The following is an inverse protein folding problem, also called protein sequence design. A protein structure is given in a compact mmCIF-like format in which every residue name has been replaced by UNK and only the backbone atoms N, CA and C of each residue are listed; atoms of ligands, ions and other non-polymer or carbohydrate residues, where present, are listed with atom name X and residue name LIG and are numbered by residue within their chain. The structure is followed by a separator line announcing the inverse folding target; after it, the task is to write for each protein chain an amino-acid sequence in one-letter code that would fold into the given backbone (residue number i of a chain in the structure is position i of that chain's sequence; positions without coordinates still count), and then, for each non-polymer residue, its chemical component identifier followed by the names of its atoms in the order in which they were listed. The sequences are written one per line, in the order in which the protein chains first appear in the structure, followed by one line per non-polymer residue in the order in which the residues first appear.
data_IF_622898189689
#
_entry.id   IF_622898189689
#
_cell.length_a   1.000
_cell.length_b   1.000
_cell.length_c   1.000
_cell.angle_alpha   90.00
_cell.angle_beta   90.00
_cell.angle_gamma   90.00
#
_symmetry.space_group_name_H-M   'P 1'
#
loop_
_entity.id
_entity.type
_entity.pdbx_description
1 polymer ?
#
# COMPACT_ATOMS: atom_id res chain seq x y z
N UNK A 1 26.27 35.31 10.63
CA UNK A 1 24.65 35.33 10.15
C UNK A 1 24.48 33.70 10.09
N UNK A 2 23.76 33.89 11.61
CA UNK A 2 23.27 32.40 11.43
C UNK A 2 22.11 31.66 11.25
N UNK A 3 21.61 30.97 10.44
CA UNK A 3 20.49 30.14 9.67
C UNK A 3 19.89 29.19 10.66
N UNK A 4 18.88 30.13 11.46
CA UNK A 4 17.98 28.96 12.55
C UNK A 4 17.15 28.12 11.52
N UNK A 5 17.53 26.56 11.95
CA UNK A 5 16.23 25.45 11.22
C UNK A 5 15.02 26.00 12.50
N UNK A 6 14.34 26.33 12.07
CA UNK A 6 13.18 25.91 12.94
C UNK A 6 13.06 24.73 12.87
N UNK A 7 12.34 24.15 14.44
CA UNK A 7 12.00 22.59 14.45
C UNK A 7 10.77 22.65 14.79
N UNK A 8 10.32 21.71 13.54
CA UNK A 8 8.66 21.65 13.09
C UNK A 8 8.32 20.64 14.60
N UNK A 9 7.84 20.91 15.70
CA UNK A 9 7.20 20.40 16.85
C UNK A 9 6.11 19.03 16.43
N UNK A 10 5.97 18.63 15.89
CA UNK A 10 5.37 17.27 15.62
C UNK A 10 4.27 16.92 16.62
N UNK A 11 3.13 16.78 16.40
CA UNK A 11 1.82 17.33 17.24
C UNK A 11 0.88 16.15 17.12
N UNK A 12 0.83 15.17 17.52
CA UNK A 12 0.06 14.05 17.01
C UNK A 12 -1.15 13.72 18.62
N UNK A 13 -2.30 13.74 17.63
CA UNK A 13 -3.45 13.68 18.71
C UNK A 13 -3.86 11.95 19.19
N UNK A 14 -3.50 12.30 20.88
CA UNK A 14 -3.67 10.82 21.40
C UNK A 14 -5.21 10.85 22.06
N UNK A 15 -6.43 10.38 21.19
CA UNK A 15 -7.38 9.88 21.05
C UNK A 15 -8.05 9.12 22.45
N UNK A 16 -7.12 8.42 23.39
CA UNK A 16 -6.99 7.84 24.37
C UNK A 16 -6.77 8.42 25.55
N UNK A 17 -6.26 9.44 25.54
CA UNK A 17 -6.04 10.82 26.96
C UNK A 17 -6.42 12.10 26.76
N UNK A 18 -6.96 12.37 25.33
CA UNK A 18 -7.18 13.84 24.82
C UNK A 18 -5.78 15.08 25.39
N UNK A 19 -4.98 14.74 25.50
CA UNK A 19 -3.97 15.40 25.80
C UNK A 19 -2.47 15.56 24.48
N UNK A 20 -2.15 16.81 24.64
CA UNK A 20 -0.86 16.55 23.54
C UNK A 20 0.61 15.91 24.44
N UNK A 21 1.36 14.84 24.02
CA UNK A 21 2.04 14.18 24.71
C UNK A 21 3.64 14.72 23.49
N UNK A 22 4.59 15.13 24.36
CA UNK A 22 5.81 15.22 24.14
C UNK A 22 6.83 14.17 24.28
N UNK A 23 7.13 13.14 23.21
CA UNK A 23 8.24 12.84 23.43
C UNK A 23 9.80 12.84 22.99
N UNK A 24 10.47 12.74 23.94
CA UNK A 24 11.69 13.04 23.44
C UNK A 24 12.71 11.50 23.65
N UNK A 25 14.15 12.02 22.58
CA UNK A 25 14.98 10.08 22.66
C UNK A 25 16.11 10.20 23.45
N UNK A 26 16.30 9.13 23.85
CA UNK A 26 17.61 8.80 25.00
C UNK A 26 18.07 7.87 24.41
N UNK A 27 19.63 7.73 24.85
CA UNK A 27 20.10 7.03 24.20
C UNK A 27 20.93 6.01 25.33
N UNK A 28 20.71 4.87 25.01
CA UNK A 28 21.57 3.57 26.00
C UNK A 28 21.34 2.37 24.94
N UNK A 29 22.38 1.95 24.47
CA UNK A 29 23.79 1.76 25.61
C UNK A 29 24.71 0.36 24.73
N UNK A 30 25.69 -0.07 25.31
CA UNK A 30 26.25 -1.44 25.41
C UNK A 30 26.41 -2.39 26.53
N UNK A 31 26.13 -3.91 26.08
CA UNK A 31 26.76 -4.56 27.07
C UNK A 31 26.78 -6.07 26.73
N UNK A 32 27.37 -7.01 26.85
CA UNK A 32 27.20 -8.48 26.34
C UNK A 32 27.59 -9.37 27.28
N UNK A 33 26.29 -10.60 27.74
CA UNK A 33 26.60 -11.28 28.46
C UNK A 33 25.87 -12.42 27.39
N UNK A 34 26.83 -13.94 27.93
CA UNK A 34 25.82 -15.11 26.65
C UNK A 34 24.28 -15.35 27.86
N UNK A 35 23.66 -15.47 27.26
CA UNK A 35 22.39 -15.92 27.24
C UNK A 35 21.29 -16.35 26.02
N UNK A 36 20.82 -17.66 26.31
CA UNK A 36 19.72 -17.80 25.13
C UNK A 36 19.30 -16.16 24.55
N UNK A 37 19.56 -16.29 23.24
CA UNK A 37 19.19 -14.87 22.94
C UNK A 37 17.58 -15.26 22.12
N UNK A 38 16.85 -14.85 23.11
CA UNK A 38 15.43 -14.57 23.05
C UNK A 38 15.41 -12.83 22.46
N UNK A 39 15.60 -12.79 20.68
CA UNK A 39 15.42 -11.78 20.37
C UNK A 39 14.07 -11.13 20.10
N UNK A 40 13.69 -10.41 21.30
CA UNK A 40 12.45 -9.86 21.66
C UNK A 40 12.05 -9.50 19.73
N UNK A 41 11.00 -10.31 19.91
CA UNK A 41 10.18 -10.59 18.18
C UNK A 41 9.38 -9.00 18.84
N UNK A 42 9.34 -7.86 17.71
CA UNK A 42 8.64 -6.84 17.98
C UNK A 42 6.96 -7.39 17.64
N UNK A 43 6.05 -6.44 18.60
CA UNK A 43 5.12 -6.96 18.81
C UNK A 43 4.09 -7.32 17.35
N UNK A 44 3.77 -6.72 15.96
CA UNK A 44 3.64 -7.02 14.72
C UNK A 44 3.11 -8.69 14.81
N UNK A 45 4.20 -9.52 15.23
CA UNK A 45 4.19 -11.03 15.08
C UNK A 45 3.12 -11.86 16.20
N UNK A 46 2.92 -11.09 16.98
CA UNK A 46 2.00 -11.95 17.92
C UNK A 46 0.44 -12.00 17.54
N UNK A 47 0.03 -10.77 16.64
CA UNK A 47 -1.19 -11.11 15.73
C UNK A 47 -1.72 -11.39 14.22
N UNK A 48 -0.56 -12.12 13.91
CA UNK A 48 -0.63 -12.83 12.38
C UNK A 48 -1.39 -14.04 12.89
N UNK A 49 -2.29 -14.25 12.33
CA UNK A 49 -3.27 -15.80 12.71
C UNK A 49 -2.59 -16.66 11.36
N UNK A 50 -2.68 -18.18 11.89
CA UNK A 50 -2.03 -19.34 10.66
C UNK A 50 -0.73 -18.71 9.88
N UNK A 51 0.27 -18.21 10.23
CA UNK A 51 1.59 -18.13 9.85
C UNK A 51 2.31 -19.35 9.68
N UNK A 52 1.67 -20.61 10.54
CA UNK A 52 2.28 -22.07 10.30
C UNK A 52 1.89 -22.43 8.47
N UNK A 53 0.98 -21.90 8.32
CA UNK A 53 0.15 -22.04 6.73
C UNK A 53 1.46 -21.83 5.52
N UNK A 54 2.14 -20.40 5.86
CA UNK A 54 3.04 -20.43 4.93
C UNK A 54 4.16 -21.26 4.31
N UNK A 55 4.58 -20.83 2.95
CA UNK A 55 5.26 -21.82 2.56
C UNK A 55 6.59 -21.25 2.49
N UNK A 56 7.83 -21.93 3.47
CA UNK A 56 8.89 -21.44 3.41
C UNK A 56 9.10 -20.53 4.87
N UNK A 57 9.71 -19.54 5.16
CA UNK A 57 10.34 -18.81 6.61
C UNK A 57 9.53 -17.14 6.25
N UNK A 58 8.04 -17.69 6.92
CA UNK A 58 7.65 -16.83 7.49
C UNK A 58 8.09 -15.34 7.43
N UNK A 59 8.99 -15.86 8.92
CA UNK A 59 9.50 -14.77 9.62
C UNK A 59 10.40 -13.85 8.80
N UNK A 60 11.48 -14.47 7.75
CA UNK A 60 12.27 -14.11 7.10
C UNK A 60 11.94 -12.96 6.24
N UNK A 61 10.69 -13.96 5.55
CA UNK A 61 9.36 -12.98 4.25
C UNK A 61 9.36 -11.72 5.02
N UNK A 62 8.18 -11.70 6.42
CA UNK A 62 7.68 -10.68 6.85
C UNK A 62 8.32 -9.45 7.00
N UNK A 63 9.84 -9.90 7.56
CA UNK A 63 11.19 -8.79 7.88
C UNK A 63 11.65 -8.50 7.16
N UNK A 64 11.81 -9.40 5.78
CA UNK A 64 11.98 -8.60 4.17
C UNK A 64 11.14 -7.58 3.86
N UNK A 65 10.02 -7.60 3.77
CA UNK A 65 8.97 -6.96 3.06
C UNK A 65 8.42 -5.82 3.89
N UNK A 66 9.02 -5.71 5.33
CA UNK A 66 8.58 -4.84 6.02
C UNK A 66 9.97 -4.04 6.34
N UNK A 67 11.17 -3.89 6.57
CA UNK A 67 12.14 -3.61 6.11
C UNK A 67 12.03 -2.63 4.72
N UNK A 68 11.66 -2.73 4.04
CA UNK A 68 11.37 -1.86 2.56
C UNK A 68 10.58 -0.58 2.60
N UNK A 69 9.84 -0.39 3.95
CA UNK A 69 8.76 0.48 4.31
C UNK A 69 9.26 1.40 4.95
N UNK A 70 8.95 2.80 4.71
CA UNK A 70 9.49 3.61 5.50
C UNK A 70 8.79 3.82 6.67
N UNK A 71 10.13 3.83 7.55
CA UNK A 71 9.01 3.75 9.55
C UNK A 71 7.85 4.63 9.70
N UNK A 72 8.02 5.65 8.81
CA UNK A 72 6.60 6.45 9.56
C UNK A 72 5.59 5.37 8.65
N UNK A 73 5.53 5.16 7.65
CA UNK A 73 4.28 4.52 7.07
C UNK A 73 3.84 3.00 7.84
N UNK A 74 5.27 2.53 8.15
CA UNK A 74 4.82 1.20 9.01
C UNK A 74 4.53 1.95 10.49
N UNK A 75 4.32 2.62 10.68
CA UNK A 75 4.46 2.91 12.41
C UNK A 75 2.69 2.95 12.33
N UNK A 76 2.10 4.01 11.55
CA UNK A 76 0.84 4.41 11.12
C UNK A 76 0.29 3.07 10.66
N UNK A 77 0.64 2.29 9.87
CA UNK A 77 -0.31 0.76 9.54
C UNK A 77 -0.37 0.19 10.83
N UNK A 78 0.49 0.29 11.53
CA UNK A 78 0.52 -0.63 12.81
C UNK A 78 -0.71 -0.49 13.60
N UNK A 79 -0.80 0.88 13.49
CA UNK A 79 -1.81 1.27 14.20
C UNK A 79 -3.44 1.13 13.61
N UNK A 80 -3.62 0.92 12.24
CA UNK A 80 -4.89 1.03 11.49
C UNK A 80 -5.03 -0.43 10.84
N UNK A 81 -4.61 -1.66 10.86
CA UNK A 81 -4.56 -2.74 10.24
C UNK A 81 -4.45 -3.23 11.32
N UNK A 82 -6.11 -3.94 11.24
CA UNK A 82 -6.46 -4.63 12.74
C UNK A 82 -5.58 -6.31 12.74
N UNK A 83 -5.14 -7.13 11.59
CA UNK A 83 -5.21 -7.97 11.80
C UNK A 83 -4.13 -9.02 10.50
N UNK A 84 -3.66 -9.57 10.64
CA UNK A 84 -3.13 -10.01 9.45
C UNK A 84 -3.24 -11.85 9.87
N UNK A 85 -3.74 -12.61 8.31
CA UNK A 85 -4.11 -13.93 8.24
C UNK A 85 -3.49 -14.39 6.93
N UNK A 86 -2.71 -15.74 7.33
CA UNK A 86 -2.37 -16.06 6.68
C UNK A 86 -3.47 -17.18 5.78
N UNK A 87 -3.44 -17.41 4.61
CA UNK A 87 -4.82 -18.01 3.92
C UNK A 87 -4.18 -18.97 2.95
N UNK A 88 -5.20 -19.99 2.48
CA UNK A 88 -4.67 -21.23 2.02
C UNK A 88 -4.21 -20.66 0.41
N UNK A 89 -2.82 -21.54 -0.20
CA UNK A 89 -3.45 -21.67 -1.10
C UNK A 89 -4.10 -21.18 -2.76
N UNK A 90 -5.23 -21.43 -2.74
CA UNK A 90 -6.24 -21.16 -3.64
C UNK A 90 -7.14 -19.92 -3.17
N UNK A 91 -6.63 -19.46 -1.80
CA UNK A 91 -6.74 -17.67 -1.84
C UNK A 91 -6.10 -16.51 -2.16
N UNK A 92 -6.46 -15.53 -2.46
CA UNK A 92 -6.32 -14.72 -2.77
C UNK A 92 -5.35 -13.71 -2.24
N UNK A 93 -4.19 -13.30 -1.84
CA UNK A 93 -3.92 -12.13 -0.49
C UNK A 93 -5.15 -10.77 -1.46
N UNK A 94 -5.23 -10.21 -0.17
CA UNK A 94 -6.49 -9.18 0.11
C UNK A 94 -6.57 -8.32 1.26
N UNK A 95 -6.58 -7.07 0.89
CA UNK A 95 -6.66 -6.21 2.52
C UNK A 95 -8.17 -6.10 2.18
N UNK A 96 -9.29 -6.28 3.32
CA UNK A 96 -10.93 -5.70 3.41
C UNK A 96 -10.54 -4.66 4.36
N UNK A 97 -10.93 -3.73 3.55
CA UNK A 97 -10.88 -2.28 3.81
C UNK A 97 -12.23 -2.00 4.58
N UNK A 98 -13.19 -2.95 4.90
CA UNK A 98 -14.40 -2.63 5.87
C UNK A 98 -13.80 -2.69 7.36
N UNK A 99 -13.24 -4.69 6.98
CA UNK A 99 -13.06 -4.98 8.73
C UNK A 99 -11.34 -4.55 8.99
N UNK A 100 -10.44 -4.40 8.49
CA UNK A 100 -9.32 -3.85 8.10
C UNK A 100 -8.21 -4.86 8.72
N UNK A 101 -9.06 -6.31 7.98
CA UNK A 101 -7.83 -7.85 8.12
C UNK A 101 -6.84 -7.79 7.07
N UNK A 102 -5.75 -7.98 6.84
CA UNK A 102 -4.94 -8.43 5.60
C UNK A 102 -4.81 -9.61 5.65
N UNK A 103 -5.70 -10.09 4.49
CA UNK A 103 -5.18 -11.86 4.15
C UNK A 103 -3.88 -11.65 2.62
N UNK A 104 -3.25 -12.75 3.61
CA UNK A 104 -1.86 -13.49 2.66
C UNK A 104 -2.04 -14.48 1.94
N UNK A 105 -1.75 -14.45 1.35
CA UNK A 105 -1.71 -15.69 0.73
C UNK A 105 -0.42 -16.84 1.22
N UNK A 106 -0.39 -18.17 1.14
CA UNK A 106 0.54 -18.96 1.64
C UNK A 106 1.43 -18.98 1.10
N UNK A 107 1.66 -18.98 -0.05
CA UNK A 107 2.51 -18.53 -1.29
C UNK A 107 2.74 -17.23 -1.88
N UNK A 108 2.37 -16.17 -0.90
CA UNK A 108 2.82 -14.98 -1.31
C UNK A 108 4.31 -14.46 -1.69
N UNK A 109 4.19 -13.90 -2.45
CA UNK A 109 5.33 -13.52 -3.46
C UNK A 109 6.46 -12.29 -2.56
N UNK A 110 7.30 -11.93 -3.29
CA UNK A 110 8.40 -10.94 -2.67
C UNK A 110 7.17 -9.38 -3.46
N UNK A 111 6.87 -8.76 -2.41
CA UNK A 111 5.95 -7.66 -2.53
C UNK A 111 4.50 -7.65 -2.17
N UNK A 112 4.03 -8.59 -1.70
CA UNK A 112 2.41 -9.13 -2.00
C UNK A 112 2.07 -8.28 -0.71
N UNK A 113 2.75 -8.77 0.30
CA UNK A 113 2.44 -8.34 1.57
C UNK A 113 2.65 -6.18 1.58
N UNK A 114 3.75 -6.43 1.12
CA UNK A 114 4.03 -5.08 0.66
C UNK A 114 2.62 -3.96 -0.21
N UNK A 115 2.09 -5.01 -1.11
CA UNK A 115 1.04 -4.22 -1.89
C UNK A 115 -0.19 -4.35 -1.37
N UNK A 116 -0.57 -5.32 -0.45
CA UNK A 116 -1.73 -5.31 0.34
C UNK A 116 -1.91 -4.08 1.37
N UNK A 117 -0.58 -3.80 2.16
CA UNK A 117 -0.65 -2.71 2.78
C UNK A 117 -0.74 -1.36 2.64
N UNK A 118 0.00 -1.53 1.27
CA UNK A 118 -0.64 0.09 0.21
C UNK A 118 -2.11 0.31 -0.02
N UNK A 119 -2.59 -0.94 0.07
CA UNK A 119 -4.36 -0.85 -0.24
C UNK A 119 -4.52 -0.15 1.32
N UNK A 120 -3.98 -0.90 2.76
CA UNK A 120 -4.31 -0.22 4.08
C UNK A 120 -4.00 0.93 4.02
N UNK A 121 -3.00 2.10 3.48
CA UNK A 121 -2.87 2.97 3.47
C UNK A 121 -3.59 4.11 2.93
N UNK A 122 -3.72 3.56 1.17
CA UNK A 122 -4.56 3.75 0.41
C UNK A 122 -6.19 4.52 1.48
N UNK A 123 -6.61 3.59 2.42
CA UNK A 123 -7.65 3.56 2.95
C UNK A 123 -7.81 3.85 4.17
N UNK A 124 -6.81 3.98 4.78
CA UNK A 124 -6.17 5.13 6.06
C UNK A 124 -6.13 6.40 5.56
N UNK A 125 -5.45 7.06 4.68
CA UNK A 125 -5.64 8.51 4.17
C UNK A 125 -6.88 8.62 3.24
N UNK A 126 -7.69 8.14 3.15
CA UNK A 126 -9.13 7.85 2.16
C UNK A 126 -8.76 8.38 0.96
N UNK A 127 -7.36 8.15 0.10
CA UNK A 127 -7.46 8.44 -1.06
C UNK A 127 -7.82 9.02 -2.34
N UNK A 128 -9.49 7.87 -2.38
CA UNK A 128 -10.43 8.01 -3.27
C UNK A 128 -11.52 8.91 -2.98
N UNK A 129 -11.24 9.85 -1.99
CA UNK A 129 -12.06 11.20 -1.31
C UNK A 129 -10.67 12.36 -1.40
N UNK A 130 -9.63 12.35 -1.61
CA UNK A 130 -8.92 13.25 -1.76
C UNK A 130 -8.67 13.39 -3.61
N UNK A 131 -8.55 14.89 -3.18
CA UNK A 131 -8.33 15.49 -4.73
C UNK A 131 -6.70 15.80 -5.60
N UNK A 132 -5.95 15.99 -4.57
CA UNK A 132 -4.84 15.91 -4.76
C UNK A 132 -4.12 14.43 -5.55
N UNK A 133 -4.74 13.33 -4.69
CA UNK A 133 -4.31 12.06 -5.02
C UNK A 133 -5.33 11.54 -6.36
N UNK A 134 -6.28 12.27 -6.99
CA UNK A 134 -7.05 11.99 -7.72
C UNK A 134 -6.36 13.02 -9.16
N UNK A 135 -5.67 13.95 -8.64
CA UNK A 135 -4.97 14.77 -9.49
C UNK A 135 -3.80 14.10 -10.43
N UNK A 136 -3.18 13.18 -9.13
CA UNK A 136 -1.77 12.51 -9.31
C UNK A 136 -2.19 11.25 -10.32
N UNK A 137 -3.36 10.35 -9.81
CA UNK A 137 -3.77 9.23 -10.84
C UNK A 137 -3.97 9.37 -11.69
N UNK A 138 -4.83 10.47 -12.46
CA UNK A 138 -4.86 11.03 -13.91
C UNK A 138 -4.08 11.86 -13.89
N UNK A 139 -2.68 12.35 -13.75
CA UNK A 139 -1.70 13.20 -14.74
C UNK A 139 -1.09 11.84 -15.33
N UNK A 140 -0.90 12.54 -16.75
CA UNK A 140 -0.48 11.47 -17.75
C UNK A 140 -1.67 10.69 -18.38
N UNK A 141 -2.78 10.44 -18.26
CA UNK A 141 -3.99 10.02 -18.93
C UNK A 141 -4.57 10.97 -19.48
N UNK A 142 -5.11 10.65 -20.61
CA UNK A 142 -6.14 11.34 -21.28
C UNK A 142 -7.10 12.22 -20.72
N UNK A 143 -7.65 13.39 -20.75
CA UNK A 143 -8.73 14.24 -19.79
C UNK A 143 -10.42 13.34 -19.97
N UNK A 144 -10.21 12.47 -20.98
CA UNK A 144 -11.50 11.62 -21.54
C UNK A 144 -10.61 10.71 -21.91
N UNK A 145 -11.12 8.94 -21.49
CA UNK A 145 -10.76 8.00 -22.30
C UNK A 145 -12.30 7.55 -22.35
N UNK A 146 -12.52 7.14 -24.26
CA UNK A 146 -13.73 6.39 -24.43
C UNK A 146 -13.87 5.21 -23.94
N UNK A 147 -14.68 4.34 -23.81
CA UNK A 147 -14.91 2.53 -23.75
C UNK A 147 -14.66 2.03 -24.00
N UNK A 148 -14.15 2.65 -25.63
CA UNK A 148 -13.96 2.60 -26.94
C UNK A 148 -12.72 2.70 -27.29
N UNK A 149 -12.03 3.21 -26.46
CA UNK A 149 -10.56 3.34 -26.62
C UNK A 149 -9.39 2.78 -26.78
N UNK A 150 -8.72 2.36 -27.65
CA UNK A 150 -7.35 1.37 -28.39
C UNK A 150 -6.92 1.30 -26.59
N UNK A 151 -6.76 2.48 -26.19
CA UNK A 151 -6.11 1.83 -24.55
C UNK A 151 -6.72 0.94 -23.53
N UNK A 152 -8.02 0.94 -24.01
CA UNK A 152 -8.74 -0.22 -22.81
C UNK A 152 -8.78 -1.09 -23.56
N UNK A 153 -7.64 -2.49 -22.98
CA UNK A 153 -7.46 -3.85 -23.59
C UNK A 153 -8.64 -4.89 -22.79
N UNK A 154 -8.48 -5.89 -23.35
CA UNK A 154 -8.77 -7.03 -22.53
C UNK A 154 -8.02 -8.11 -22.48
N UNK A 155 -7.82 -9.05 -21.75
CA UNK A 155 -7.08 -10.50 -21.38
C UNK A 155 -7.92 -11.20 -20.91
N UNK A 156 -7.49 -12.14 -21.23
CA UNK A 156 -8.41 -14.04 -20.90
C UNK A 156 -7.47 -13.98 -19.67
N UNK A 157 -7.77 -14.68 -18.62
CA UNK A 157 -6.14 -14.97 -17.77
C UNK A 157 -7.24 -16.46 -17.29
N UNK A 158 -6.12 -17.20 -16.72
CA UNK A 158 -6.03 -18.72 -16.17
C UNK A 158 -7.95 -18.72 -15.21
N UNK A 159 -8.58 -19.97 -15.76
CA UNK A 159 -9.96 -20.04 -15.08
C UNK A 159 -10.90 -18.96 -16.20
N UNK A 160 -10.49 -18.91 -17.33
CA UNK A 160 -11.37 -18.23 -18.10
C UNK A 160 -11.76 -16.51 -18.04
N UNK A 161 -10.88 -16.30 -17.03
CA UNK A 161 -11.55 -14.86 -16.15
C UNK A 161 -10.87 -13.84 -17.60
N UNK A 162 -11.55 -13.33 -18.28
CA UNK A 162 -11.91 -12.14 -18.91
C UNK A 162 -11.58 -10.73 -17.57
N UNK A 163 -10.78 -10.05 -18.12
CA UNK A 163 -9.84 -8.54 -17.63
C UNK A 163 -9.75 -7.47 -18.27
N UNK A 164 -10.35 -6.66 -18.21
CA UNK A 164 -9.81 -5.48 -18.57
C UNK A 164 -8.96 -4.41 -17.75
N UNK A 165 -8.16 -3.70 -18.36
CA UNK A 165 -7.05 -2.66 -17.92
C UNK A 165 -7.27 -1.54 -18.89
N UNK A 166 -6.76 -0.55 -18.38
CA UNK A 166 -5.99 0.60 -19.24
C UNK A 166 -4.95 0.63 -19.45
N UNK A 167 -4.45 0.44 -20.61
CA UNK A 167 -2.92 0.45 -21.29
C UNK A 167 -2.54 1.70 -21.35
N UNK A 168 -1.32 2.33 -20.10
CA UNK A 168 -0.72 3.55 -21.00
C UNK A 168 0.79 3.37 -20.14
N UNK A 169 1.81 4.02 -21.11
CA UNK A 169 2.87 4.06 -20.47
C UNK A 169 3.13 4.22 -18.91
N UNK A 170 2.77 5.09 -18.52
CA UNK A 170 2.99 5.31 -16.98
C UNK A 170 2.98 4.06 -16.11
N UNK A 171 2.12 3.27 -16.26
CA UNK A 171 2.10 2.37 -15.21
C UNK A 171 2.89 1.23 -15.22
N UNK A 172 3.82 0.89 -14.26
CA UNK A 172 4.75 -0.26 -13.75
C UNK A 172 4.03 -1.85 -13.66
N UNK A 173 3.36 -1.64 -14.08
CA UNK A 173 2.42 -3.40 -14.55
C UNK A 173 0.87 -3.11 -15.15
N UNK A 174 0.50 -3.87 -16.11
CA UNK A 174 -0.95 -4.44 -16.35
C UNK A 174 -1.73 -3.88 -14.82
N UNK A 175 -1.76 -4.39 -13.84
CA UNK A 175 -2.34 -4.40 -12.16
C UNK A 175 -2.41 -2.95 -12.16
N UNK A 176 -1.60 -2.08 -12.43
CA UNK A 176 -2.12 -0.71 -12.22
C UNK A 176 -3.05 0.00 -13.06
N UNK A 177 -3.08 -0.62 -14.02
CA UNK A 177 -3.88 0.17 -15.15
C UNK A 177 -5.31 -0.89 -14.95
N UNK A 178 -5.56 -2.15 -13.86
CA UNK A 178 -6.51 -3.09 -13.53
C UNK A 178 -7.95 -2.47 -13.17
N UNK A 179 -8.86 -2.42 -14.60
CA UNK A 179 -10.47 -1.46 -14.63
C UNK A 179 -11.36 -2.82 -13.65
N UNK A 180 -11.70 -2.41 -11.79
CA UNK A 180 -12.35 -2.92 -11.33
C UNK A 180 -14.21 -2.40 -12.35
N UNK A 181 -14.81 -3.14 -11.62
CA UNK A 181 -16.71 -3.20 -12.41
C UNK A 181 -17.26 -1.71 -12.05
N UNK A 182 -16.64 -1.89 -10.67
CA UNK A 182 -17.17 -0.31 -9.65
C UNK A 182 -15.85 -0.07 -9.16
N UNK A 183 -15.88 1.06 -8.57
CA UNK A 183 -15.21 2.05 -7.49
C UNK A 183 -15.98 2.03 -6.18
N UNK A 184 -14.65 1.84 -4.82
CA UNK A 184 -15.01 1.65 -3.82
C UNK A 184 -16.21 2.75 -3.30
N UNK A 185 -17.11 3.37 -3.22
CA UNK A 185 -18.23 3.64 -3.46
C UNK A 185 -19.33 3.15 -3.98
N UNK A 186 -18.67 1.75 -4.54
CA UNK A 186 -19.97 1.69 -5.95
C UNK A 186 -20.70 2.32 -6.73
N UNK A 187 -19.97 3.01 -7.83
CA UNK A 187 -19.94 3.70 -8.86
C UNK A 187 -19.33 2.55 -9.98
N UNK A 188 -20.23 2.67 -10.76
CA UNK A 188 -19.66 1.75 -12.29
C UNK A 188 -18.53 2.43 -12.88
N UNK A 189 -17.61 1.56 -13.91
CA UNK A 189 -16.79 1.57 -14.05
C UNK A 189 -16.97 2.74 -15.67
N UNK A 190 -17.88 3.15 -15.95
CA UNK A 190 -18.19 3.68 -17.37
C UNK A 190 -19.22 4.76 -16.96
N UNK A 191 -18.72 6.04 -17.11
CA UNK A 191 -19.60 7.20 -16.86
C UNK A 191 -20.72 7.59 -17.73
N UNK A 192 -21.59 8.19 -17.34
CA UNK A 192 -23.04 8.73 -18.12
C UNK A 192 -22.61 9.08 -19.69
N UNK A 193 -21.72 9.40 -20.01
CA UNK A 193 -20.93 10.26 -21.17
C UNK A 193 -20.08 9.18 -22.06
N UNK A 194 -20.15 7.78 -21.82
CA UNK A 194 -19.64 6.74 -22.41
C UNK A 194 -18.20 6.89 -21.71
N UNK A 195 -17.10 7.25 -21.30
CA UNK A 195 -16.09 7.70 -20.94
C UNK A 195 -15.84 6.49 -19.66
N UNK A 196 -14.52 6.24 -19.32
CA UNK A 196 -13.81 5.19 -17.90
C UNK A 196 -13.99 6.46 -17.58
N UNK A 197 -14.61 5.79 -15.89
CA UNK A 197 -14.50 6.43 -14.47
C UNK A 197 -13.28 5.88 -13.87
N UNK A 198 -12.24 6.63 -14.06
CA UNK A 198 -10.79 6.48 -13.23
C UNK A 198 -10.51 5.96 -11.98
N UNK A 199 -11.53 6.02 -10.77
CA UNK A 199 -11.80 5.73 -9.57
C UNK A 199 -11.94 4.14 -9.61
N UNK A 200 -12.07 3.49 -10.77
CA UNK A 200 -11.94 1.91 -10.37
C UNK A 200 -10.43 1.71 -10.39
N UNK A 201 -9.67 2.50 -11.21
CA UNK A 201 -8.55 1.84 -11.12
C UNK A 201 -7.80 1.49 -9.46
N UNK A 202 -8.31 0.85 -8.95
CA UNK A 202 -8.34 0.40 -7.25
C UNK A 202 -6.94 -0.25 -7.29
N UNK A 203 -5.97 -0.90 -7.61
CA UNK A 203 -4.83 -1.33 -8.01
C UNK A 203 -3.97 -0.39 -8.13
N UNK A 204 -3.71 1.07 -8.64
CA UNK A 204 -3.07 1.97 -8.66
C UNK A 204 -2.06 2.35 -7.90
N UNK A 205 -2.58 3.01 -7.28
CA UNK A 205 -1.75 2.94 -5.64
C UNK A 205 -1.14 1.80 -4.98
N UNK A 206 -1.82 0.66 -4.84
CA UNK A 206 -1.57 0.06 -4.01
C UNK A 206 0.35 -0.97 -4.33
N UNK A 207 -0.07 -1.16 -5.82
CA UNK A 207 0.61 -1.48 -6.33
C UNK A 207 1.94 -0.48 -7.10
N UNK A 208 1.52 1.06 -7.10
CA UNK A 208 2.52 2.23 -7.43
C UNK A 208 3.62 2.09 -5.46
N UNK A 209 2.73 1.97 -4.80
CA UNK A 209 3.39 2.17 -2.98
C UNK A 209 4.25 0.44 -3.62
N UNK A 210 4.31 -0.73 -3.55
CA UNK A 210 5.00 -1.79 -3.90
C UNK A 210 6.16 -1.24 -4.72
N UNK A 211 6.25 -0.73 -5.84
CA UNK A 211 7.34 -0.48 -6.29
C UNK A 211 8.02 1.05 -5.77
N UNK A 212 7.04 1.95 -5.10
CA UNK A 212 8.24 2.73 -4.19
C UNK A 212 8.58 1.95 -3.61
N UNK A 213 8.28 1.29 -2.27
CA UNK A 213 9.15 0.39 -1.43
C UNK A 213 10.29 -0.72 -2.37
N UNK A 214 9.74 -1.17 -3.29
CA UNK A 214 10.78 -2.36 -3.95
C UNK A 214 11.79 -2.05 -5.21
N UNK A 215 11.58 -1.24 -5.63
CA UNK A 215 12.10 -0.81 -6.88
C UNK A 215 11.54 1.08 -7.17
N UNK A 216 11.90 1.87 -6.43
CA UNK A 216 11.90 3.12 -6.05
C UNK A 216 12.11 4.27 -7.46
N UNK A 217 13.47 3.93 -8.40
CA UNK A 217 14.27 4.54 -9.60
C UNK A 217 12.95 4.01 -10.55
N UNK A 218 12.12 3.04 -10.56
CA UNK A 218 11.64 2.49 -12.30
C UNK A 218 10.16 3.29 -11.65
N UNK A 219 9.51 3.40 -10.20
CA UNK A 219 8.30 4.22 -9.76
C UNK A 219 8.97 5.72 -10.53
N UNK A 220 9.88 6.31 -9.73
CA UNK A 220 10.08 7.91 -9.83
C UNK A 220 10.03 8.13 -11.51
N UNK A 221 11.14 7.20 -12.53
CA UNK A 221 10.66 7.08 -13.96
C UNK A 221 9.57 7.20 -14.68
N UNK A 222 8.51 6.36 -14.45
CA UNK A 222 7.43 6.10 -14.92
C UNK A 222 6.54 6.87 -14.66
N UNK A 223 6.37 6.92 -13.82
CA UNK A 223 5.08 7.65 -12.66
C UNK A 223 6.15 8.84 -11.36
N UNK A 224 6.70 9.63 -12.23
CA UNK A 224 7.28 10.91 -10.81
C UNK A 224 6.05 11.43 -9.92
N UNK A 225 4.69 11.92 -10.70
CA UNK A 225 3.60 12.07 -9.90
C UNK A 225 3.55 11.58 -8.63
N UNK A 226 3.28 10.25 -8.68
CA UNK A 226 3.03 9.06 -7.54
C UNK A 226 4.36 8.84 -6.69
N UNK A 227 5.32 8.80 -7.72
CA UNK A 227 6.60 9.16 -6.86
C UNK A 227 6.15 9.92 -5.65
N UNK A 228 6.61 11.12 -5.85
CA UNK A 228 6.86 12.34 -4.93
C UNK A 228 4.99 12.34 -4.47
N UNK A 229 3.84 11.81 -4.39
CA UNK A 229 3.18 12.01 -4.08
C UNK A 229 3.14 11.03 -2.27
N UNK A 230 4.20 9.89 -2.79
CA UNK A 230 4.34 8.94 -1.95
C UNK A 230 5.19 9.05 -0.97
N UNK A 231 6.09 9.77 -1.54
CA UNK A 231 7.41 10.32 -0.77
C UNK A 231 7.19 11.26 0.09
N UNK A 232 5.99 11.90 -0.02
CA UNK A 232 4.95 13.43 1.06
C UNK A 232 4.22 12.94 1.89
N UNK A 233 3.90 11.94 1.81
CA UNK A 233 2.98 11.14 3.41
C UNK A 233 3.79 11.32 4.59
N UNK A 234 3.80 12.06 5.23
CA UNK A 234 4.40 12.67 6.43
C UNK A 234 3.78 12.36 7.78
#
# INVERSE_FOLDING_TARGET
MLIEKQMRQCKVFSKATGQWAKWGRTRVGKNNTKNTISVNMPAYLNQVRGSKKFQGDFTQYFKSELSRIPKLHADALQNYVKEIRVVDENEPSRYNRKTRILYLKATAGKGDLTHELGHALETMLELYNDPEYKKVRDSGLSEKISVFSKEIKTEVREGNREIRYLDNEKFLSTYQGFINKVDSQGNEWITKDGNLNTNVLIEYFSEGYRYYCTNPKLLKKKDKALFDFIAGIS
#
